data_IF_635467267135
#
_entry.id   IF_635467267135
#
_cell.length_a   1.000
_cell.length_b   1.000
_cell.length_c   1.000
_cell.angle_alpha   90.00
_cell.angle_beta   90.00
_cell.angle_gamma   90.00
#
_symmetry.space_group_name_H-M   'P 1'
#
loop_
_entity.id
_entity.type
_entity.pdbx_description
1 polymer ?
#
# COMPACT_ATOMS: atom_id res chain seq x y z
N UNK A 1 -27.20 -2.59 -0.27
CA UNK A 1 -27.21 -3.30 -2.09
C UNK A 1 -26.17 -5.11 -1.50
N UNK A 2 -27.34 -6.08 -1.08
CA UNK A 2 -26.54 -6.91 -0.95
C UNK A 2 -26.01 -8.18 -2.18
N UNK A 3 -25.71 -7.80 -3.28
CA UNK A 3 -24.99 -8.48 -4.17
C UNK A 3 -23.60 -8.35 -3.98
N UNK A 4 -22.88 -9.09 -2.81
CA UNK A 4 -21.39 -9.23 -3.21
C UNK A 4 -20.43 -9.31 -4.27
N UNK A 5 -20.84 -10.32 -5.11
CA UNK A 5 -20.53 -10.50 -6.84
C UNK A 5 -20.52 -9.18 -7.50
N UNK A 6 -21.84 -8.91 -7.38
CA UNK A 6 -21.86 -7.00 -7.98
C UNK A 6 -20.99 -5.99 -7.47
N UNK A 7 -20.68 -5.96 -6.04
CA UNK A 7 -19.80 -4.86 -5.46
C UNK A 7 -18.39 -5.38 -5.93
N UNK A 8 -17.96 -6.71 -5.98
CA UNK A 8 -16.52 -7.07 -6.15
C UNK A 8 -16.27 -6.69 -7.67
N UNK A 9 -16.67 -6.93 -8.61
CA UNK A 9 -17.30 -6.53 -10.08
C UNK A 9 -16.91 -5.67 -10.16
N UNK A 10 -17.81 -4.70 -9.45
CA UNK A 10 -17.67 -3.25 -9.58
C UNK A 10 -16.88 -2.50 -9.25
N UNK A 11 -16.03 -2.44 -8.52
CA UNK A 11 -14.79 -2.33 -7.38
C UNK A 11 -13.56 -2.45 -8.28
N UNK A 12 -12.89 -4.01 -8.92
CA UNK A 12 -12.40 -4.53 -10.20
C UNK A 12 -12.27 -3.77 -11.25
N UNK A 13 -13.62 -3.55 -11.92
CA UNK A 13 -13.92 -3.27 -13.38
C UNK A 13 -13.53 -0.91 -13.17
N UNK A 14 -14.13 -0.44 -12.10
CA UNK A 14 -13.63 0.39 -12.10
C UNK A 14 -12.12 0.95 -11.80
N UNK A 15 -11.52 -0.18 -10.69
CA UNK A 15 -9.77 -0.28 -10.72
C UNK A 15 -9.34 -0.12 -11.38
N UNK A 16 -9.58 -0.83 -12.99
CA UNK A 16 -9.03 -0.79 -13.95
C UNK A 16 -9.23 0.34 -14.70
N UNK A 17 -10.62 0.62 -14.98
CA UNK A 17 -10.54 1.69 -15.40
C UNK A 17 -9.93 2.90 -14.82
N UNK A 18 -9.83 3.38 -13.77
CA UNK A 18 -9.30 4.27 -12.96
C UNK A 18 -7.95 4.09 -13.16
N UNK A 19 -7.22 2.83 -13.27
CA UNK A 19 -5.54 2.81 -12.84
C UNK A 19 -5.00 2.67 -14.84
N UNK A 20 -5.50 2.76 -15.56
CA UNK A 20 -5.50 2.96 -17.01
C UNK A 20 -4.71 3.68 -17.30
N UNK A 21 -3.56 3.86 -18.18
CA UNK A 21 -2.16 5.11 -17.78
C UNK A 21 -3.06 6.41 -18.67
N UNK A 22 -3.49 6.16 -19.41
CA UNK A 22 -4.26 7.77 -19.61
C UNK A 22 -5.87 7.82 -19.28
N UNK A 23 -6.14 7.19 -18.14
CA UNK A 23 -7.73 7.43 -17.85
C UNK A 23 -7.64 9.30 -16.84
N UNK A 24 -8.63 9.78 -17.61
CA UNK A 24 -9.19 10.63 -17.24
C UNK A 24 -10.13 10.90 -16.03
N UNK A 25 -10.58 9.20 -16.17
CA UNK A 25 -12.02 9.13 -15.44
C UNK A 25 -11.94 9.51 -13.91
N UNK A 26 -10.99 9.80 -13.23
CA UNK A 26 -11.13 9.77 -11.74
C UNK A 26 -11.38 11.64 -11.73
N UNK A 27 -10.78 12.17 -12.60
CA UNK A 27 -11.09 13.85 -12.66
C UNK A 27 -12.14 14.25 -13.60
N UNK A 28 -13.11 14.06 -14.38
CA UNK A 28 -14.27 13.48 -14.75
C UNK A 28 -15.28 13.41 -14.09
N UNK A 29 -15.06 12.34 -13.39
CA UNK A 29 -16.51 11.93 -12.66
C UNK A 29 -15.75 11.44 -10.94
N UNK A 30 -15.53 12.25 -10.58
CA UNK A 30 -15.04 12.82 -9.06
C UNK A 30 -15.97 11.90 -7.86
N UNK A 31 -16.99 12.26 -8.44
CA UNK A 31 -18.55 11.31 -7.73
C UNK A 31 -18.09 9.64 -7.81
N UNK A 32 -18.11 9.44 -8.68
CA UNK A 32 -17.51 8.10 -8.93
C UNK A 32 -16.59 7.10 -8.69
N UNK A 33 -15.84 8.19 -8.78
CA UNK A 33 -14.20 8.10 -7.90
C UNK A 33 -14.19 8.07 -6.32
N UNK A 34 -14.81 8.66 -5.80
CA UNK A 34 -15.43 8.97 -4.50
C UNK A 34 -16.11 8.25 -3.63
N UNK A 35 -16.91 7.70 -4.22
CA UNK A 35 -17.83 6.40 -4.19
C UNK A 35 -16.20 4.73 -4.37
N UNK A 36 -15.83 4.70 -5.63
CA UNK A 36 -14.63 4.01 -5.84
C UNK A 36 -14.02 3.78 -4.32
N UNK A 37 -13.30 4.93 -4.01
CA UNK A 37 -12.65 5.07 -2.86
C UNK A 37 -13.09 4.36 -1.59
N UNK A 38 -14.71 4.71 -1.20
CA UNK A 38 -15.00 4.18 -0.01
C UNK A 38 -15.27 2.69 -0.46
N UNK A 39 -15.51 2.01 -1.24
CA UNK A 39 -15.02 0.18 -1.35
C UNK A 39 -13.98 -0.29 -0.64
N UNK A 40 -12.61 0.26 0.19
CA UNK A 40 -11.93 0.18 1.36
C UNK A 40 -12.56 -0.11 2.50
N UNK A 41 -13.85 0.02 2.33
CA UNK A 41 -14.23 -0.12 3.47
C UNK A 41 -15.90 -1.18 3.33
N UNK A 42 -15.83 -1.92 2.57
CA UNK A 42 -17.07 -2.72 2.42
C UNK A 42 -16.69 -4.00 3.41
N UNK A 43 -17.98 -4.42 3.59
CA UNK A 43 -18.06 -5.42 4.52
C UNK A 43 -17.35 -6.48 4.14
N UNK A 44 -17.27 -6.87 2.68
CA UNK A 44 -16.63 -8.39 2.81
C UNK A 44 -15.21 -7.95 1.89
N UNK A 45 -14.14 -8.76 2.84
CA UNK A 45 -12.77 -8.66 3.06
C UNK A 45 -12.33 -8.58 1.62
N UNK A 46 -12.70 -9.81 1.05
CA UNK A 46 -12.22 -9.43 -0.90
C UNK A 46 -12.60 -8.63 -1.55
N UNK A 47 -13.42 -7.87 -1.18
CA UNK A 47 -13.91 -6.36 -2.28
C UNK A 47 -12.85 -5.32 -1.63
N UNK A 48 -12.44 -5.26 -0.27
CA UNK A 48 -11.68 -4.57 0.29
C UNK A 48 -9.79 -4.91 -0.25
N UNK A 49 -9.79 -5.95 -0.28
CA UNK A 49 -8.15 -6.97 -0.85
C UNK A 49 -8.23 -6.71 -2.58
N UNK A 50 -9.91 -6.61 -3.28
CA UNK A 50 -9.59 -6.15 -4.53
C UNK A 50 -9.12 -4.44 -4.30
N UNK A 51 -9.95 -3.68 -3.95
CA UNK A 51 -9.77 -1.98 -3.74
C UNK A 51 -8.06 -1.96 -3.46
N UNK A 52 -6.96 -2.76 -2.70
CA UNK A 52 -5.76 -2.56 -2.56
C UNK A 52 -5.26 -2.82 -3.68
N UNK A 53 -5.13 -4.03 -4.38
CA UNK A 53 -4.96 -4.13 -5.69
C UNK A 53 -4.51 -3.16 -6.36
N UNK A 54 -5.48 -2.23 -6.80
CA UNK A 54 -5.23 -1.33 -7.68
C UNK A 54 -4.29 -0.36 -6.66
N UNK A 55 -4.34 -0.04 -5.68
CA UNK A 55 -3.19 1.24 -5.05
C UNK A 55 -2.09 1.12 -6.31
N UNK A 56 -1.00 -0.13 -6.39
CA UNK A 56 0.21 0.15 -6.96
C UNK A 56 0.00 0.60 -8.51
N UNK A 57 -0.91 -0.07 -9.43
CA UNK A 57 -1.00 1.00 -10.69
C UNK A 57 -1.35 2.12 -10.56
N UNK A 58 -2.42 2.57 -10.00
CA UNK A 58 -2.85 3.77 -9.25
C UNK A 58 -1.39 5.07 -9.12
N UNK A 59 -0.62 4.50 -8.11
CA UNK A 59 0.74 5.05 -7.89
C UNK A 59 1.45 5.34 -8.81
N UNK A 60 1.78 4.26 -10.07
CA UNK A 60 2.49 4.12 -11.30
C UNK A 60 1.81 5.11 -12.07
N UNK A 61 0.24 5.25 -12.46
CA UNK A 61 -0.19 5.83 -13.86
C UNK A 61 -0.35 7.22 -13.45
N UNK A 62 -1.35 6.91 -12.04
CA UNK A 62 -1.89 8.42 -11.76
C UNK A 62 -1.12 9.07 -10.56
N UNK A 63 -0.20 9.58 -10.57
CA UNK A 63 0.90 10.53 -9.71
C UNK A 63 -0.46 11.73 -8.82
N UNK A 64 -1.04 12.26 -9.44
CA UNK A 64 -1.67 13.40 -9.04
C UNK A 64 -2.70 12.83 -8.27
N UNK A 65 -3.23 11.14 -8.03
CA UNK A 65 -3.90 10.75 -6.97
C UNK A 65 -3.48 9.83 -5.68
N UNK A 66 -1.83 10.22 -5.57
CA UNK A 66 -1.28 9.13 -4.56
C UNK A 66 -1.76 10.12 -3.46
N UNK A 67 -1.83 11.02 -3.39
CA UNK A 67 -2.53 11.45 -1.97
C UNK A 67 -3.29 10.71 -1.43
N UNK A 68 -4.47 10.99 -2.03
CA UNK A 68 -6.03 10.45 -2.08
C UNK A 68 -6.00 8.82 -1.45
N UNK A 69 -4.82 8.42 -2.65
CA UNK A 69 -4.66 6.52 -2.02
C UNK A 69 -4.12 6.53 -0.80
N UNK A 70 -3.05 7.40 -0.64
CA UNK A 70 -2.29 7.17 1.00
C UNK A 70 -3.32 7.38 2.30
N UNK A 71 -3.63 8.38 2.11
CA UNK A 71 -5.32 8.72 2.68
C UNK A 71 -6.24 7.65 3.15
N UNK A 72 -6.73 6.90 1.78
CA UNK A 72 -7.88 5.77 1.99
C UNK A 72 -6.84 4.86 2.32
N UNK A 73 -5.45 4.17 1.90
CA UNK A 73 -4.89 2.72 2.64
C UNK A 73 -4.38 3.16 3.44
N UNK A 74 -3.68 3.65 5.13
CA UNK A 74 -3.91 3.84 6.18
C UNK A 74 -4.94 2.93 6.91
N UNK A 75 -6.22 3.22 6.61
CA UNK A 75 -6.32 2.24 7.65
C UNK A 75 -6.54 1.37 7.40
N UNK A 76 -6.31 0.38 6.14
CA UNK A 76 -6.26 -0.85 6.07
C UNK A 76 -4.84 -1.91 6.41
N UNK A 77 -4.13 -0.73 6.73
CA UNK A 77 -2.46 -1.01 7.08
C UNK A 77 -3.57 -2.06 8.83
N UNK A 78 -4.14 -1.56 9.62
CA UNK A 78 -4.80 -2.24 10.99
C UNK A 78 -5.96 -2.92 10.56
N UNK A 79 -6.35 -3.34 9.48
CA UNK A 79 -7.68 -4.17 8.72
C UNK A 79 -7.89 -4.70 9.84
N UNK A 80 -9.12 -5.76 10.64
CA UNK A 80 -9.43 -6.52 11.04
C UNK A 80 -9.55 -7.96 10.65
N UNK A 81 -9.18 -8.02 8.76
CA UNK A 81 -8.93 -9.08 8.37
C UNK A 81 -7.52 -9.38 7.68
N UNK A 82 -7.09 -10.70 7.99
CA UNK A 82 -5.59 -10.74 7.81
C UNK A 82 -5.21 -10.69 6.34
N UNK A 83 -6.28 -11.17 5.76
CA UNK A 83 -6.52 -11.26 4.24
C UNK A 83 -5.68 -9.65 3.77
N UNK A 84 -6.59 -8.71 3.96
CA UNK A 84 -6.79 -7.42 3.83
C UNK A 84 -5.41 -7.05 4.31
N UNK A 85 -4.92 -6.68 5.40
CA UNK A 85 -3.24 -7.14 6.07
C UNK A 85 -2.33 -7.62 4.86
N UNK A 86 -2.57 -8.78 4.54
CA UNK A 86 -1.51 -8.98 4.30
C UNK A 86 -1.61 -8.33 2.33
N UNK A 87 -2.72 -8.44 2.08
CA UNK A 87 -2.61 -7.49 0.81
C UNK A 87 -1.67 -6.17 0.25
N UNK A 88 -2.02 -5.57 1.72
CA UNK A 88 -1.30 -4.08 2.05
C UNK A 88 -0.08 -4.77 1.57
N UNK A 89 0.55 -5.49 2.21
CA UNK A 89 2.00 -6.30 2.56
C UNK A 89 2.48 -6.44 1.28
N UNK A 90 1.99 -6.94 0.30
CA UNK A 90 2.07 -7.82 -0.73
C UNK A 90 2.15 -6.48 -1.96
N UNK A 91 1.05 -5.81 -1.91
CA UNK A 91 1.35 -4.36 -2.48
C UNK A 91 2.44 -3.38 -2.20
N UNK A 92 2.80 -3.46 -1.00
CA UNK A 92 3.74 -2.08 -0.78
C UNK A 92 5.55 -2.95 -0.79
N UNK A 93 5.48 -4.22 -1.17
CA UNK A 93 6.49 -5.12 -1.46
C UNK A 93 6.73 -5.08 -2.78
N UNK A 94 6.06 -4.81 -3.71
CA UNK A 94 6.35 -4.54 -5.42
C UNK A 94 6.14 -3.28 -5.82
N UNK A 95 6.33 -2.10 -4.76
CA UNK A 95 6.21 -0.97 -5.21
C UNK A 95 7.76 -0.88 -5.98
N UNK A 96 7.65 0.83 -7.01
CA UNK A 96 9.10 0.59 -7.42
C UNK A 96 10.18 2.01 -6.32
N UNK A 97 11.37 2.10 -6.20
CA UNK A 97 11.88 2.46 -5.57
C UNK A 97 11.24 4.77 -5.65
N UNK A 98 11.14 4.92 -7.28
CA UNK A 98 10.39 6.07 -7.39
C UNK A 98 9.37 6.52 -7.19
N UNK A 99 8.07 5.03 -6.96
CA UNK A 99 7.11 5.46 -6.41
C UNK A 99 7.33 5.06 -4.64
N UNK A 100 7.60 4.30 -4.16
CA UNK A 100 7.83 4.73 -3.00
C UNK A 100 8.60 5.97 -2.51
N UNK A 101 9.50 6.28 -2.93
CA UNK A 101 10.48 7.84 -2.53
C UNK A 101 9.29 9.07 -2.74
N UNK A 102 8.63 8.91 -3.89
CA UNK A 102 8.23 10.05 -4.23
C UNK A 102 6.75 10.30 -4.19
N UNK A 103 5.92 9.29 -3.76
CA UNK A 103 4.48 9.07 -4.25
C UNK A 103 3.87 8.35 -2.23
N UNK A 104 4.48 7.77 -1.68
CA UNK A 104 3.94 6.82 -0.83
C UNK A 104 4.24 7.64 0.56
N UNK A 105 3.65 8.07 1.21
CA UNK A 105 4.21 8.75 2.77
C UNK A 105 4.91 7.91 3.47
N UNK A 106 5.19 8.45 4.15
CA UNK A 106 6.81 7.68 5.13
C UNK A 106 5.88 6.92 6.41
N UNK A 107 4.78 7.74 6.80
CA UNK A 107 3.95 7.12 8.02
C UNK A 107 3.09 5.56 7.37
N UNK A 108 3.07 5.32 6.51
CA UNK A 108 2.87 4.01 5.71
C UNK A 108 3.90 2.75 6.14
N UNK A 109 4.73 3.29 5.83
CA UNK A 109 6.22 2.36 5.96
C UNK A 109 6.39 1.93 7.26
N UNK A 110 6.00 3.08 8.09
CA UNK A 110 6.32 2.54 9.50
C UNK A 110 4.67 1.80 10.35
N UNK A 111 3.53 2.17 9.65
CA UNK A 111 2.25 1.21 10.03
C UNK A 111 3.05 0.10 9.29
N UNK A 112 3.48 -0.40 7.98
CA UNK A 112 4.37 -1.26 7.65
C UNK A 112 5.09 -2.36 8.50
N UNK A 113 5.60 -1.66 9.38
CA UNK A 113 6.81 -2.18 10.44
C UNK A 113 5.65 -2.92 11.40
N UNK A 114 5.17 -1.93 11.97
CA UNK A 114 4.35 -2.94 13.27
C UNK A 114 3.62 -4.21 12.37
N UNK A 115 3.85 -4.60 11.35
CA UNK A 115 2.99 -5.65 10.77
C UNK A 115 4.01 -6.85 10.71
N UNK A 116 5.50 -6.51 11.28
CA UNK A 116 6.87 -7.59 11.64
C UNK A 116 6.27 -8.00 12.98
N UNK A 117 4.98 -7.79 13.58
CA UNK A 117 4.51 -8.85 14.64
C UNK A 117 3.68 -9.57 14.43
N UNK A 118 2.65 -9.78 13.55
CA UNK A 118 1.50 -10.30 13.47
C UNK A 118 1.72 -10.81 11.72
N UNK A 119 2.29 -10.55 11.06
CA UNK A 119 2.39 -10.76 9.76
C UNK A 119 3.95 -10.71 9.02
N UNK A 120 4.62 -11.64 10.38
CA UNK A 120 5.98 -11.08 10.29
C UNK A 120 6.99 -11.71 8.79
N UNK A 121 6.43 -12.84 8.13
CA UNK A 121 7.26 -13.05 6.61
C UNK A 121 6.69 -12.04 5.63
N UNK A 122 5.55 -11.42 5.63
CA UNK A 122 5.46 -10.45 4.65
C UNK A 122 5.63 -9.27 4.47
N UNK A 123 5.59 -8.35 5.92
CA UNK A 123 5.98 -7.35 6.41
C UNK A 123 7.58 -7.35 6.37
N UNK A 124 8.62 -7.87 6.91
CA UNK A 124 9.86 -8.31 6.30
C UNK A 124 10.33 -8.43 5.49
N UNK A 125 9.66 -8.73 4.35
CA UNK A 125 10.19 -9.04 3.11
C UNK A 125 9.86 -7.69 2.37
N UNK A 126 8.51 -6.67 2.46
CA UNK A 126 8.13 -5.75 1.88
C UNK A 126 9.46 -4.72 2.42
N UNK A 127 9.61 -4.50 3.52
CA UNK A 127 10.50 -3.19 3.81
C UNK A 127 12.02 -3.96 3.95
N UNK A 128 12.44 -5.03 3.75
CA UNK A 128 13.76 -5.31 3.03
C UNK A 128 14.13 -5.26 1.84
N UNK A 129 13.24 -4.92 0.81
CA UNK A 129 12.74 -4.69 -0.39
C UNK A 129 12.97 -3.09 -0.31
N UNK A 130 12.32 -2.50 -0.08
CA UNK A 130 12.18 -1.04 0.00
C UNK A 130 13.61 -0.60 0.88
N UNK A 131 14.03 -1.09 1.42
CA UNK A 131 15.35 -0.64 1.76
C UNK A 131 16.19 -0.72 0.68
N UNK A 132 16.53 -2.08 0.49
CA UNK A 132 17.36 -2.52 -0.30
C UNK A 132 17.40 -1.58 -1.67
N UNK A 133 16.22 -1.36 -2.48
CA UNK A 133 16.18 -0.56 -3.60
C UNK A 133 16.94 1.33 -3.09
N UNK A 134 16.70 1.58 -2.16
CA UNK A 134 17.07 2.48 -1.21
C UNK A 134 18.51 2.90 -1.15
N UNK A 135 19.12 1.68 -1.22
CA UNK A 135 20.72 1.21 -0.30
C UNK A 135 21.27 2.66 -0.85
N UNK A 136 21.20 2.54 -2.14
CA UNK A 136 22.61 3.69 -3.07
C UNK A 136 22.13 4.87 -2.83
N UNK A 137 21.00 5.57 -2.77
CA UNK A 137 20.80 6.79 -2.24
C UNK A 137 21.36 6.93 -0.69
N UNK A 138 20.87 6.04 -0.06
CA UNK A 138 21.23 6.22 1.48
C UNK A 138 23.01 6.40 1.49
N UNK A 139 23.52 5.93 0.80
CA UNK A 139 25.52 5.83 0.78
C UNK A 139 25.48 7.07 -0.02
N UNK A 140 25.09 7.54 -0.70
CA UNK A 140 25.10 8.96 -1.87
C UNK A 140 24.82 9.73 -0.68
N UNK A 141 24.24 9.53 0.24
CA UNK A 141 23.87 10.85 1.62
C UNK A 141 22.99 11.64 0.80
N UNK A 142 21.57 11.01 0.14
CA UNK A 142 20.60 11.48 -0.22
C UNK A 142 19.97 11.52 0.82
N UNK A 143 19.12 12.63 1.32
CA UNK A 143 18.28 13.44 2.64
C UNK A 143 17.13 13.01 3.25
N UNK A 144 16.44 12.53 1.41
CA UNK A 144 15.06 12.13 1.50
C UNK A 144 15.14 10.71 1.74
N UNK A 145 16.15 9.66 0.82
CA UNK A 145 16.46 8.29 0.85
C UNK A 145 16.26 8.07 2.60
N UNK A 146 17.64 8.76 2.99
CA UNK A 146 18.06 8.24 4.44
C UNK A 146 16.53 9.12 5.61
N UNK A 147 15.85 9.80 5.49
CA UNK A 147 14.39 9.93 6.34
C UNK A 147 13.56 9.00 6.17
N UNK A 148 13.75 8.39 4.95
CA UNK A 148 12.42 7.93 4.88
C UNK A 148 12.66 6.15 4.83
N UNK A 149 13.83 5.52 4.46
CA UNK A 149 13.99 4.17 4.14
C UNK A 149 15.29 3.89 5.14
N UNK A 150 16.07 4.87 5.89
CA UNK A 150 17.00 4.77 6.74
C UNK A 150 16.95 3.68 8.22
N UNK A 151 16.17 4.41 8.89
CA UNK A 151 15.45 3.31 9.59
C UNK A 151 14.79 2.20 9.68
N UNK A 152 14.99 1.41 8.39
CA UNK A 152 13.88 0.18 8.50
C UNK A 152 15.04 -0.90 9.26
N UNK A 153 16.39 -0.93 8.66
CA UNK A 153 17.31 -2.16 9.64
C UNK A 153 17.20 -2.24 10.56
N UNK A 154 17.57 -1.18 11.66
CA UNK A 154 17.45 -0.96 12.76
C UNK A 154 16.12 -1.80 13.54
N UNK A 155 14.60 -1.02 12.76
CA UNK A 155 13.47 -2.01 12.71
C UNK A 155 13.01 -3.35 12.64
N UNK A 156 14.20 -3.76 11.90
CA UNK A 156 14.00 -5.70 11.56
C UNK A 156 14.88 -6.21 12.45
N UNK A 157 15.85 -5.06 12.82
CA UNK A 157 16.66 -5.83 13.83
C UNK A 157 15.77 -5.74 15.39
N UNK A 158 15.15 -4.86 15.53
CA UNK A 158 14.51 -4.76 16.69
C UNK A 158 13.26 -5.99 16.67
N UNK A 159 12.99 -6.15 15.85
CA UNK A 159 11.89 -7.76 15.90
C UNK A 159 12.32 -8.95 15.98
N UNK A 160 13.85 -9.32 15.75
CA UNK A 160 14.78 -10.45 16.16
C UNK A 160 14.72 -10.62 17.88
N UNK A 161 14.39 -9.12 19.11
CA UNK A 161 14.72 -9.31 20.64
C UNK A 161 13.16 -9.72 20.93
N UNK A 162 12.09 -9.09 19.93
CA UNK A 162 10.83 -9.74 20.31
C UNK A 162 10.84 -10.94 20.24
N UNK A 163 10.80 -12.03 21.62
CA UNK A 163 11.14 -13.34 21.97
C UNK A 163 9.88 -14.06 21.11
N UNK A 164 9.92 -14.15 19.66
CA UNK A 164 8.85 -15.36 18.93
C UNK A 164 9.97 -16.44 18.71
N UNK A 165 9.99 -17.65 19.95
CA UNK A 165 10.51 -18.55 19.44
C UNK A 165 10.08 -19.10 18.13
N UNK A 166 10.23 -19.28 16.89
CA UNK A 166 9.55 -19.93 15.71
C UNK A 166 10.38 -21.75 16.29
#
# INVERSE_FOLDING_TARGET
MDDTPLRLLATQVLGEMFSEKDSTLASRYDNVWKMWLLRRNDKISDVRCAWIEYCLPLYINHHELAKQINEAIISKMSDPDDKVRIAVCKVFGQLEYECASKLVEKELFFELAQRCRDLRQEAIKALARLYNMAYNEIVDHDANAIEKFGWIPSELLNTLYLNDNE
#
